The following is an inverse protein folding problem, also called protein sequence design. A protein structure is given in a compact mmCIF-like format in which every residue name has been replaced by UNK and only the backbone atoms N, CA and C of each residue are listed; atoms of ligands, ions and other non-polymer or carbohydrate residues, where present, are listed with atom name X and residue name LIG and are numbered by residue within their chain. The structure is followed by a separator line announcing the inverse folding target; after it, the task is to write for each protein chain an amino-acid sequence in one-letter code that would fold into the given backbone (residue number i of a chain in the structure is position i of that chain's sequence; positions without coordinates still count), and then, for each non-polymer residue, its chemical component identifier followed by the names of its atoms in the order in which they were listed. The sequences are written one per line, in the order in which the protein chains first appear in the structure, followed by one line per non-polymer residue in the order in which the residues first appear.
data_IF_442960364104
#
_entry.id   IF_442960364104
#
_cell.length_a   1.000
_cell.length_b   1.000
_cell.length_c   1.000
_cell.angle_alpha   90.00
_cell.angle_beta   90.00
_cell.angle_gamma   90.00
#
_symmetry.space_group_name_H-M   'P 1'
#
loop_
_entity.id
_entity.type
_entity.pdbx_description
1 polymer ?
#
# COMPACT_ATOMS: atom_id res chain seq x y z
N UNK A 1 -15.40 -10.09 6.85
CA UNK A 1 -14.64 -9.39 6.15
C UNK A 1 -14.41 -8.24 7.17
N UNK A 2 -13.07 -7.51 7.90
CA UNK A 2 -13.36 -6.52 8.81
C UNK A 2 -12.53 -5.76 8.05
N UNK A 3 -13.32 -4.12 7.48
CA UNK A 3 -12.63 -2.90 7.16
C UNK A 3 -12.99 -3.20 5.57
N UNK A 4 -13.33 -2.16 4.47
CA UNK A 4 -13.66 -1.72 3.34
C UNK A 4 -12.40 -1.27 2.82
N UNK A 5 -10.78 -1.20 3.20
CA UNK A 5 -10.08 -0.51 2.34
C UNK A 5 -9.59 -1.61 1.49
N UNK A 6 -8.39 -1.17 0.71
CA UNK A 6 -7.57 -2.16 -0.49
C UNK A 6 -7.61 -3.46 0.18
N UNK A 7 -6.97 -3.75 1.36
CA UNK A 7 -6.91 -4.98 1.57
C UNK A 7 -8.69 -5.88 1.54
N UNK A 8 -9.58 -5.08 2.42
CA UNK A 8 -10.89 -6.20 2.68
C UNK A 8 -11.64 -6.35 1.71
N UNK A 9 -11.59 -5.57 0.48
CA UNK A 9 -12.35 -5.02 -0.92
C UNK A 9 -11.70 -6.17 -1.52
N UNK A 10 -10.06 -6.07 -1.81
CA UNK A 10 -9.73 -6.90 -2.90
C UNK A 10 -9.89 -8.56 -2.42
N UNK A 11 -9.71 -8.79 -1.30
CA UNK A 11 -9.73 -9.93 -0.34
C UNK A 11 -11.73 -10.99 -0.95
N UNK A 12 -12.25 -9.83 -0.61
CA UNK A 12 -13.68 -10.25 -0.82
C UNK A 12 -13.92 -10.51 -2.32
N UNK A 13 -13.23 -9.37 -3.12
CA UNK A 13 -13.54 -9.71 -5.11
C UNK A 13 -12.68 -10.60 -5.40
N UNK A 14 -11.81 -11.03 -4.28
CA UNK A 14 -10.81 -12.42 -4.84
C UNK A 14 -11.47 -13.62 -4.63
N UNK A 15 -12.05 -13.19 -3.70
CA UNK A 15 -13.05 -14.73 -2.69
C UNK A 15 -14.36 -14.81 -3.96
N UNK A 16 -14.65 -13.93 -4.17
CA UNK A 16 -15.66 -13.73 -4.83
C UNK A 16 -15.52 -14.44 -6.30
N UNK A 17 -14.58 -14.30 -7.15
CA UNK A 17 -14.17 -15.17 -7.68
C UNK A 17 -13.69 -16.28 -7.69
N UNK A 18 -13.31 -16.79 -6.40
CA UNK A 18 -13.19 -18.32 -6.04
C UNK A 18 -14.64 -18.91 -5.86
N UNK A 19 -16.11 -18.15 -6.62
CA UNK A 19 -16.91 -18.72 -6.34
C UNK A 19 -17.54 -18.75 -4.70
N UNK A 20 -17.23 -17.40 -3.75
CA UNK A 20 -17.63 -17.43 -2.58
C UNK A 20 -18.71 -16.76 -2.91
N UNK A 21 -19.88 -17.04 -2.17
CA UNK A 21 -20.72 -15.92 -2.55
C UNK A 21 -21.14 -15.32 -0.84
N UNK A 22 -21.57 -16.11 0.11
CA UNK A 22 -21.85 -15.76 1.48
C UNK A 22 -20.70 -15.13 2.28
N UNK A 23 -20.99 -13.57 1.72
CA UNK A 23 -19.77 -12.82 2.62
C UNK A 23 -20.53 -11.59 2.90
N UNK A 24 -19.92 -10.84 4.08
CA UNK A 24 -19.91 -9.17 4.66
C UNK A 24 -18.69 -9.32 5.20
N UNK A 25 -18.91 -7.54 4.24
CA UNK A 25 -17.88 -6.76 4.38
C UNK A 25 -18.62 -5.59 5.92
N UNK A 26 -17.64 -5.52 7.03
CA UNK A 26 -17.89 -4.79 7.79
C UNK A 26 -17.02 -3.43 8.15
N UNK A 27 -17.27 -2.20 7.84
CA UNK A 27 -17.14 -1.07 7.82
C UNK A 27 -17.14 -0.15 9.09
N UNK A 28 -16.21 0.55 9.74
CA UNK A 28 -16.80 1.25 10.58
C UNK A 28 -16.89 2.87 10.46
N UNK A 29 -16.41 2.74 9.21
CA UNK A 29 -16.60 4.39 8.69
C UNK A 29 -18.17 4.20 7.89
N UNK A 30 -18.49 5.92 7.62
CA UNK A 30 -19.80 5.78 6.69
C UNK A 30 -19.35 5.68 5.35
N UNK A 31 -17.83 5.87 4.83
CA UNK A 31 -17.62 5.87 3.39
C UNK A 31 -16.40 5.04 3.56
N UNK A 32 -16.07 4.06 2.71
CA UNK A 32 -14.89 2.94 2.46
C UNK A 32 -13.95 3.81 1.95
N UNK A 33 -12.48 3.60 2.05
CA UNK A 33 -11.71 4.27 2.21
C UNK A 33 -11.02 5.63 2.71
N UNK A 34 -11.81 5.36 3.78
CA UNK A 34 -11.49 7.31 4.52
C UNK A 34 -9.95 6.95 5.05
N UNK A 35 -9.47 5.92 5.17
CA UNK A 35 -8.33 5.83 5.90
C UNK A 35 -6.71 5.78 5.09
N UNK A 36 -6.16 5.44 5.00
CA UNK A 36 -4.89 5.10 4.28
C UNK A 36 -5.39 4.47 2.37
N UNK A 37 -6.32 3.52 2.09
CA UNK A 37 -6.62 4.03 1.07
C UNK A 37 -7.47 5.03 0.09
N UNK A 38 -8.05 5.48 0.86
CA UNK A 38 -8.73 6.81 0.09
C UNK A 38 -7.27 8.66 0.50
N UNK A 39 -6.49 8.06 1.05
CA UNK A 39 -5.48 9.61 1.25
C UNK A 39 -3.75 8.97 1.08
N UNK A 40 -3.66 8.04 0.38
CA UNK A 40 -2.38 7.57 -0.56
C UNK A 40 -2.03 8.34 -1.49
N UNK A 41 -0.43 8.35 -2.05
CA UNK A 41 -0.41 8.64 -3.47
C UNK A 41 -0.74 8.26 -5.05
N UNK A 42 -1.15 7.35 -4.83
CA UNK A 42 -1.34 6.09 -6.02
C UNK A 42 -0.42 5.64 -6.40
N UNK A 43 0.84 6.02 -6.19
CA UNK A 43 2.08 5.62 -7.02
C UNK A 43 1.63 3.69 -6.50
N UNK A 44 2.03 3.37 -8.08
CA UNK A 44 2.45 1.85 -8.35
C UNK A 44 3.62 1.69 -8.77
N UNK A 45 4.64 0.95 -8.12
CA UNK A 45 5.91 0.97 -7.80
C UNK A 45 6.51 -0.51 -8.13
N UNK A 46 7.48 -1.03 -8.61
CA UNK A 46 7.72 -2.42 -8.61
C UNK A 46 8.94 -2.36 -8.06
N UNK A 47 9.58 -1.45 -7.75
CA UNK A 47 11.15 -1.10 -7.41
C UNK A 47 11.10 -1.46 -5.88
N UNK A 48 11.47 -2.63 -5.43
CA UNK A 48 11.86 -3.19 -3.98
C UNK A 48 13.47 -3.94 -3.65
N UNK A 49 13.92 -3.50 -2.51
CA UNK A 49 14.99 -4.27 -2.23
C UNK A 49 14.69 -5.73 -1.66
N UNK A 50 13.60 -6.02 -1.01
CA UNK A 50 13.19 -7.15 -0.38
C UNK A 50 12.66 -8.37 -1.51
N UNK A 51 13.44 -9.31 -1.59
CA UNK A 51 13.12 -10.12 -2.71
C UNK A 51 11.13 -10.72 -2.14
N UNK A 52 10.39 -10.86 -1.68
CA UNK A 52 9.56 -11.24 -1.80
C UNK A 52 8.25 -10.26 -2.00
N UNK A 53 8.67 -9.01 -1.78
CA UNK A 53 7.77 -7.68 -1.76
C UNK A 53 8.57 -7.48 -3.23
N UNK A 54 9.44 -7.57 -3.80
CA UNK A 54 9.15 -7.39 -4.88
C UNK A 54 8.36 -8.09 -5.70
N UNK A 55 8.54 -9.45 -5.44
CA UNK A 55 7.77 -10.68 -6.48
C UNK A 55 6.09 -10.26 -5.95
N UNK A 56 5.72 -9.75 -4.79
CA UNK A 56 4.42 -9.00 -4.91
C UNK A 56 3.67 -8.23 -5.23
N UNK A 57 5.06 -7.18 -5.59
CA UNK A 57 4.73 -5.58 -6.06
C UNK A 57 4.49 -5.71 -7.80
N UNK A 58 5.83 -6.71 -8.37
CA UNK A 58 5.59 -7.25 -9.71
C UNK A 58 4.45 -7.51 -9.89
N UNK A 59 4.32 -8.80 -9.00
CA UNK A 59 2.92 -9.51 -9.61
C UNK A 59 1.41 -8.38 -9.63
N UNK A 60 1.41 -7.38 -8.03
CA UNK A 60 0.13 -6.41 -8.10
C UNK A 60 0.73 -5.66 -9.19
N UNK A 61 1.08 -4.83 -10.14
CA UNK A 61 1.29 -4.06 -11.30
C UNK A 61 1.25 -4.53 -12.49
N UNK A 62 1.27 -5.64 -12.61
CA UNK A 62 1.17 -6.57 -13.61
C UNK A 62 -0.60 -6.63 -13.71
N UNK A 63 -1.42 -7.16 -12.83
CA UNK A 63 -2.56 -6.88 -12.12
C UNK A 63 -3.30 -5.26 -12.32
N UNK A 64 -3.08 -4.49 -12.23
CA UNK A 64 -3.48 -3.78 -12.04
C UNK A 64 -3.64 -2.87 -13.39
N UNK A 65 -2.39 -3.32 -14.40
CA UNK A 65 -2.30 -2.98 -15.86
C UNK A 65 -3.53 -3.57 -16.56
N UNK A 66 -4.41 -4.90 -16.19
CA UNK A 66 -4.99 -5.60 -17.03
C UNK A 66 -6.39 -5.06 -16.17
N UNK A 67 -6.86 -4.62 -14.96
CA UNK A 67 -7.60 -4.06 -14.81
C UNK A 67 -8.30 -3.18 -15.35
N UNK A 68 -9.55 -3.00 -15.77
CA UNK A 68 -10.65 -1.33 -16.04
C UNK A 68 -11.99 -1.25 -15.47
N UNK A 69 -12.11 -0.09 -15.23
CA UNK A 69 -13.56 -0.10 -14.98
C UNK A 69 -14.11 0.90 -16.23
N UNK A 70 -15.28 0.57 -16.49
CA UNK A 70 -16.01 1.03 -17.55
C UNK A 70 -14.93 1.63 -18.87
N UNK A 71 -14.05 0.37 -19.16
CA UNK A 71 -13.31 0.17 -20.44
C UNK A 71 -11.84 1.23 -20.31
N UNK A 72 -11.86 1.81 -18.80
CA UNK A 72 -10.79 2.48 -18.76
C UNK A 72 -9.62 2.28 -17.71
N UNK A 73 -8.16 2.00 -18.19
CA UNK A 73 -7.49 1.73 -17.00
C UNK A 73 -7.34 2.18 -15.73
N UNK A 74 -7.32 1.24 -14.69
CA UNK A 74 -7.19 2.06 -13.34
C UNK A 74 -6.02 2.58 -12.81
N UNK A 75 -4.84 1.71 -13.78
CA UNK A 75 -3.30 2.02 -13.68
C UNK A 75 -3.04 3.09 -15.29
N UNK A 76 -2.79 4.36 -14.62
CA UNK A 76 -2.18 5.07 -15.58
C UNK A 76 -0.81 5.13 -15.63
N UNK A 77 -0.28 3.74 -17.01
CA UNK A 77 0.94 3.80 -16.82
C UNK A 77 1.89 4.64 -17.42
N UNK A 78 2.43 5.73 -16.50
CA UNK A 78 3.22 6.89 -16.88
C UNK A 78 4.78 6.61 -16.48
N UNK A 79 5.01 5.35 -16.01
CA UNK A 79 6.65 5.16 -16.15
C UNK A 79 6.35 5.46 -14.77
N UNK A 80 7.62 5.39 -13.70
CA UNK A 80 8.26 5.57 -12.91
C UNK A 80 9.80 6.32 -12.79
N UNK A 81 10.02 7.15 -11.66
CA UNK A 81 11.84 7.42 -11.70
C UNK A 81 11.79 7.70 -10.42
N UNK A 82 13.30 6.38 -10.30
CA UNK A 82 13.62 6.26 -8.97
C UNK A 82 15.38 6.80 -8.82
N UNK A 83 15.30 8.03 -7.84
CA UNK A 83 16.79 8.87 -7.90
C UNK A 83 17.01 8.11 -7.19
N UNK A 84 18.63 8.14 -7.06
CA UNK A 84 19.47 7.39 -5.87
C UNK A 84 21.08 8.02 -6.18
N UNK A 85 21.67 8.02 -4.99
CA UNK A 85 23.14 8.93 -4.96
C UNK A 85 23.83 7.69 -4.08
N UNK A 86 24.81 8.02 -5.19
CA UNK A 86 26.42 7.64 -4.76
C UNK A 86 26.28 6.19 -5.51
N UNK A 87 26.56 4.95 -4.92
CA UNK A 87 26.65 3.63 -5.23
C UNK A 87 25.60 3.03 -6.13
N UNK A 88 26.58 2.59 -7.46
CA UNK A 88 26.11 2.22 -8.57
C UNK A 88 25.84 0.92 -8.74
N UNK A 89 26.82 0.04 -7.38
CA UNK A 89 26.89 -1.58 -7.04
C UNK A 89 25.43 -2.22 -6.86
N UNK A 90 24.94 -1.41 -5.58
CA UNK A 90 23.22 -1.49 -5.51
C UNK A 90 22.88 -1.05 -6.09
N UNK A 91 22.48 -0.18 -7.15
CA UNK A 91 21.54 0.40 -8.37
C UNK A 91 21.74 -0.92 -9.12
N UNK A 92 22.89 -1.65 -9.81
CA UNK A 92 23.24 -2.50 -10.49
C UNK A 92 22.63 -4.11 -10.05
N UNK A 93 22.66 -3.84 -8.97
CA UNK A 93 22.03 -5.50 -8.17
C UNK A 93 20.38 -5.34 -8.34
N UNK A 94 19.94 -4.39 -7.84
CA UNK A 94 18.66 -4.12 -7.96
C UNK A 94 18.37 -4.07 -9.37
N UNK A 95 18.78 -3.69 -10.58
CA UNK A 95 18.46 -3.43 -11.50
C UNK A 95 18.34 -5.34 -12.30
N UNK A 96 19.32 -5.99 -11.77
CA UNK A 96 19.24 -7.54 -11.32
C UNK A 96 17.97 -8.31 -11.07
N UNK A 97 17.96 -7.88 -9.90
CA UNK A 97 16.30 -8.46 -9.66
C UNK A 97 15.54 -8.32 -10.43
N UNK A 98 15.01 -7.03 -11.02
CA UNK A 98 13.98 -6.36 -11.48
C UNK A 98 13.96 -7.20 -12.46
N UNK A 99 14.84 -7.42 -13.29
CA UNK A 99 15.18 -8.10 -14.66
C UNK A 99 14.74 -9.48 -14.37
N UNK A 100 15.19 -10.27 -13.08
CA UNK A 100 15.17 -11.51 -12.94
C UNK A 100 13.42 -11.86 -13.00
N UNK A 101 12.76 -10.69 -12.24
CA UNK A 101 11.22 -10.98 -12.28
C UNK A 101 10.51 -10.51 -13.62
N UNK A 102 11.02 -10.11 -14.65
CA UNK A 102 10.95 -9.82 -16.43
C UNK A 102 10.56 -8.65 -16.29
N UNK A 103 10.62 -7.27 -15.60
CA UNK A 103 10.28 -5.76 -15.42
C UNK A 103 11.25 -5.29 -16.68
N UNK A 104 10.82 -5.01 -17.41
CA UNK A 104 11.30 -3.55 -18.10
C UNK A 104 11.71 -2.97 -17.03
N UNK A 105 12.97 -2.79 -16.86
CA UNK A 105 13.73 -1.55 -16.33
C UNK A 105 14.98 -0.89 -16.89
N UNK A 106 15.45 0.17 -16.38
CA UNK A 106 16.77 0.90 -17.09
C UNK A 106 17.59 1.67 -15.81
N UNK A 107 18.72 1.28 -15.45
CA UNK A 107 19.46 1.99 -14.99
C UNK A 107 20.18 3.32 -15.65
N UNK A 108 19.86 4.53 -15.60
CA UNK A 108 20.24 5.65 -16.53
C UNK A 108 21.21 6.37 -15.71
N UNK A 109 22.49 6.79 -15.73
CA UNK A 109 23.50 7.76 -15.49
C UNK A 109 22.40 9.25 -15.44
N UNK A 110 22.72 10.30 -14.98
CA UNK A 110 22.38 11.43 -14.54
C UNK A 110 22.21 12.41 -15.45
N UNK A 111 23.34 12.16 -16.26
CA UNK A 111 23.01 13.34 -17.55
C UNK A 111 21.93 11.92 -18.84
N UNK A 112 22.34 10.96 -18.78
CA UNK A 112 21.29 10.30 -19.86
C UNK A 112 19.54 10.71 -19.44
N UNK A 113 19.46 10.56 -17.90
CA UNK A 113 18.53 10.62 -17.38
C UNK A 113 17.47 11.90 -17.76
N UNK A 114 18.33 13.23 -17.79
CA UNK A 114 18.35 14.45 -17.92
C UNK A 114 18.18 15.07 -19.63
N UNK A 115 19.04 13.98 -20.16
CA UNK A 115 18.78 14.55 -21.69
C UNK A 115 17.31 13.50 -21.82
N UNK A 116 16.82 12.48 -21.52
CA UNK A 116 15.62 11.87 -21.55
C UNK A 116 14.23 12.48 -21.27
N UNK A 117 14.34 12.82 -19.93
CA UNK A 117 13.65 13.73 -19.11
C UNK A 117 14.36 14.80 -18.57
N UNK A 118 13.87 16.03 -19.72
CA UNK A 118 14.15 17.57 -19.10
C UNK A 118 14.03 17.82 -17.21
N UNK A 119 12.98 17.52 -17.51
CA UNK A 119 12.75 18.08 -16.24
C UNK A 119 13.55 17.72 -15.10
N UNK A 120 13.79 17.06 -15.63
CA UNK A 120 15.20 16.31 -13.96
C UNK A 120 16.43 16.89 -13.98
N UNK A 121 16.40 18.51 -14.95
CA UNK A 121 17.69 19.27 -14.93
C UNK A 121 17.57 19.89 -13.13
N UNK A 122 16.09 19.99 -12.83
CA UNK A 122 16.34 20.67 -11.00
C UNK A 122 16.51 19.44 -9.98
N UNK A 123 16.75 18.32 -10.71
CA UNK A 123 17.31 17.21 -9.36
C UNK A 123 18.53 17.17 -9.26
N UNK A 124 19.21 16.88 -8.07
CA UNK A 124 20.30 16.41 -7.53
C UNK A 124 20.27 14.35 -7.30
N UNK A 125 20.99 14.07 -8.62
CA UNK A 125 21.26 12.50 -8.09
C UNK A 125 22.70 11.89 -9.12
N UNK A 126 22.63 11.09 -8.89
CA UNK A 126 23.88 10.10 -9.36
C UNK A 126 22.93 9.66 -10.52
N UNK A 127 22.17 8.29 -10.37
CA UNK A 127 22.01 7.81 -11.31
C UNK A 127 20.11 7.93 -11.18
N UNK A 128 19.45 7.12 -11.99
CA UNK A 128 18.10 7.31 -12.28
C UNK A 128 17.81 5.62 -12.55
N UNK A 129 16.63 5.07 -12.14
CA UNK A 129 16.17 3.94 -12.23
C UNK A 129 14.85 4.15 -13.38
N UNK A 130 14.47 4.32 -14.33
CA UNK A 130 13.17 4.03 -15.18
C UNK A 130 12.40 2.95 -14.71
N UNK A 131 11.27 2.82 -14.63
CA UNK A 131 10.33 1.47 -14.85
C UNK A 131 9.33 1.94 -15.35
N UNK A 132 9.00 1.73 -16.86
CA UNK A 132 7.90 2.02 -17.75
C UNK A 132 7.20 1.74 -17.65
N UNK A 133 6.62 0.35 -16.98
CA UNK A 133 5.52 -0.18 -16.20
C UNK A 133 4.51 0.20 -14.83
N UNK A 134 5.66 0.79 -14.69
CA UNK A 134 5.01 2.08 -13.12
C UNK A 134 4.13 2.58 -13.46
N UNK A 135 3.32 3.59 -12.60
CA UNK A 135 2.72 4.80 -13.22
C UNK A 135 1.78 4.98 -11.99
N UNK A 136 0.36 5.57 -12.36
CA UNK A 136 -0.47 6.32 -11.18
C UNK A 136 -1.57 5.56 -11.11
N UNK A 137 -2.41 5.06 -10.19
CA UNK A 137 -3.64 4.59 -10.00
C UNK A 137 -4.55 5.28 -9.44
N UNK A 138 -6.07 5.25 -10.57
CA UNK A 138 -6.80 6.18 -9.89
C UNK A 138 -7.27 4.91 -9.01
N UNK A 139 -7.52 5.29 -7.66
CA UNK A 139 -7.28 4.58 -6.22
C UNK A 139 -9.09 4.70 -5.79
N UNK A 140 -9.34 5.48 -6.20
CA UNK A 140 -10.77 5.80 -6.09
C UNK A 140 -11.90 4.29 -6.80
N UNK A 141 -11.42 5.02 -8.39
CA UNK A 141 -12.07 3.58 -9.68
C UNK A 141 -11.73 2.08 -8.42
N UNK A 142 -10.29 2.01 -8.56
CA UNK A 142 -10.20 0.42 -8.25
C UNK A 142 -10.45 0.36 -6.86
N UNK A 143 -10.80 0.85 -5.79
CA UNK A 143 -12.07 0.58 -4.66
C UNK A 143 -12.98 0.57 -4.80
N UNK A 144 -13.86 1.26 -5.67
CA UNK A 144 -15.18 1.28 -6.03
C UNK A 144 -15.28 0.09 -6.86
N UNK A 145 -14.21 -0.61 -7.59
CA UNK A 145 -15.10 -1.24 -8.62
C UNK A 145 -14.67 -2.98 -7.68
N UNK A 146 -14.06 -2.75 -6.73
CA UNK A 146 -13.55 -4.21 -5.47
C UNK A 146 -14.69 -4.14 -5.03
N UNK A 147 -15.41 -3.41 -4.52
CA UNK A 147 -16.39 -3.28 -3.48
C UNK A 147 -17.55 -3.82 -4.48
N UNK A 148 -18.13 -3.10 -5.64
CA UNK A 148 -18.67 -3.28 -6.61
C UNK A 148 -18.46 -4.48 -6.72
N UNK A 149 -17.46 -5.09 -7.40
CA UNK A 149 -16.93 -7.00 -7.60
C UNK A 149 -17.43 -7.75 -6.41
N UNK A 150 -17.56 -7.67 -4.98
CA UNK A 150 -17.61 -8.23 -4.28
C UNK A 150 -19.05 -8.39 -3.32
N UNK A 151 -19.78 -7.03 -4.10
CA UNK A 151 -20.65 -6.76 -4.20
C UNK A 151 -21.98 -7.82 -4.93
N UNK A 152 -21.70 -7.62 -6.00
CA UNK A 152 -22.46 -8.40 -7.33
C UNK A 152 -22.28 -9.75 -6.89
N UNK A 153 -20.91 -10.39 -6.16
CA UNK A 153 -20.91 -11.92 -5.99
C UNK A 153 -21.60 -12.06 -4.71
N UNK A 154 -22.79 -11.63 -4.13
CA UNK A 154 -23.33 -11.95 -2.92
C UNK A 154 -22.61 -11.10 -1.48
N UNK A 155 -21.45 -10.37 -1.61
CA UNK A 155 -21.18 -9.93 -0.60
C UNK A 155 -22.26 -8.75 0.06
N UNK A 156 -22.70 -9.11 1.10
CA UNK A 156 -23.42 -7.20 1.74
C UNK A 156 -22.25 -6.79 2.27
N UNK A 157 -22.35 -5.16 2.53
CA UNK A 157 -21.48 -4.28 2.45
C UNK A 157 -22.14 -3.25 3.76
N UNK A 158 -21.48 -3.24 5.25
CA UNK A 158 -22.41 -2.57 5.75
C UNK A 158 -21.22 -1.57 6.57
N UNK A 159 -21.90 -0.52 6.09
CA UNK A 159 -20.85 0.69 6.67
C UNK A 159 -21.55 1.76 8.10
N UNK A 160 -20.70 2.45 8.62
CA UNK A 160 -21.21 2.88 10.45
C UNK A 160 -21.48 1.46 10.82
N UNK A 161 -20.23 0.67 11.05
CA UNK A 161 -20.28 -1.00 11.58
C UNK A 161 -19.07 -1.23 11.89
N UNK A 162 -18.74 -0.41 12.98
CA UNK A 162 -17.43 -1.23 13.54
C UNK A 162 -17.67 -2.30 14.48
N UNK A 163 -16.38 -3.41 14.40
CA UNK A 163 -16.85 -4.17 14.97
C UNK A 163 -15.87 -3.87 16.39
N UNK A 164 -16.60 -4.23 17.66
CA UNK A 164 -15.94 -3.91 18.72
C UNK A 164 -15.27 -5.34 19.38
N UNK A 165 -15.32 -6.39 19.07
CA UNK A 165 -14.52 -7.48 19.98
C UNK A 165 -14.87 -8.90 19.16
N UNK A 166 -14.24 -9.91 19.66
CA UNK A 166 -13.95 -11.23 18.65
C UNK A 166 -14.88 -12.13 20.18
N UNK A 167 -15.77 -13.37 19.96
CA UNK A 167 -16.04 -14.10 20.70
C UNK A 167 -15.50 -15.35 20.65
N UNK A 168 -14.76 -15.49 21.29
CA UNK A 168 -13.62 -17.04 21.22
C UNK A 168 -14.34 -17.64 22.14
N UNK A 169 -14.70 -19.72 21.54
CA UNK A 169 -15.21 -20.93 22.06
C UNK A 169 -13.88 -21.73 21.82
N UNK A 170 -12.82 -21.43 23.44
CA UNK A 170 -11.49 -22.09 22.97
C UNK A 170 -10.68 -21.29 22.49
N UNK A 171 -10.39 -21.98 21.75
CA UNK A 171 -9.57 -21.15 20.57
C UNK A 171 -10.00 -20.63 19.18
N UNK A 172 -11.39 -20.87 19.31
CA UNK A 172 -12.29 -21.09 17.49
C UNK A 172 -12.75 -19.67 17.81
N UNK A 173 -12.26 -18.83 16.71
CA UNK A 173 -13.58 -17.62 16.51
C UNK A 173 -14.90 -18.12 16.25
N UNK A 174 -15.75 -17.45 16.72
CA UNK A 174 -17.09 -17.86 16.85
C UNK A 174 -18.38 -16.71 16.47
N UNK A 175 -17.99 -15.55 16.58
CA UNK A 175 -18.61 -14.33 16.66
C UNK A 175 -17.83 -13.38 16.82
N UNK A 176 -18.75 -12.01 16.02
CA UNK A 176 -17.84 -10.27 15.89
C UNK A 176 -18.94 -10.01 16.88
N UNK A 177 -18.98 -8.85 17.57
CA UNK A 177 -19.61 -8.09 18.29
C UNK A 177 -19.72 -6.47 17.89
N UNK A 178 -20.77 -5.95 17.36
CA UNK A 178 -21.10 -5.20 16.87
C UNK A 178 -22.29 -4.11 17.40
N UNK A 179 -21.92 -2.78 16.88
CA UNK A 179 -22.99 -1.72 17.83
C UNK A 179 -24.62 -2.65 17.06
N UNK A 180 -24.33 -2.72 15.69
CA UNK A 180 -25.75 -3.66 15.79
C UNK A 180 -26.35 -4.50 15.94
N UNK A 181 -25.47 -5.73 16.90
CA UNK A 181 -25.27 -7.05 17.60
C UNK A 181 -24.45 -7.85 17.06
N UNK A 182 -24.55 -9.03 16.87
CA UNK A 182 -23.58 -10.50 17.15
C UNK A 182 -23.79 -10.57 15.25
N UNK A 183 -22.64 -11.09 15.18
CA UNK A 183 -22.59 -11.79 13.78
C UNK A 183 -21.69 -13.36 13.82
N UNK A 184 -22.45 -14.06 13.39
CA UNK A 184 -21.53 -15.73 13.45
C UNK A 184 -21.20 -15.50 11.79
N UNK A 185 -19.41 -16.37 12.42
CA UNK A 185 -18.77 -16.64 10.77
C UNK A 185 -18.17 -17.50 11.48
N UNK A 186 -17.62 -18.51 10.10
CA UNK A 186 -16.56 -19.36 10.40
C UNK A 186 -15.14 -19.34 10.21
N UNK A 187 -15.08 -17.85 9.16
CA UNK A 187 -13.59 -17.35 9.04
C UNK A 187 -13.91 -15.67 9.07
N UNK A 188 -13.10 -15.34 9.62
CA UNK A 188 -13.22 -13.91 10.32
C UNK A 188 -11.60 -13.37 9.35
N UNK A 189 -11.64 -12.17 8.27
CA UNK A 189 -10.51 -11.73 7.51
C UNK A 189 -10.43 -10.21 8.31
N UNK A 190 -9.33 -9.84 9.24
CA UNK A 190 -8.70 -9.11 9.89
C UNK A 190 -7.90 -8.00 9.05
N UNK A 191 -8.68 -7.21 8.16
CA UNK A 191 -8.21 -6.12 7.18
C UNK A 191 -8.09 -4.57 7.55
N UNK A 192 -8.57 -4.61 9.37
CA UNK A 192 -8.68 -3.45 9.62
C UNK A 192 -7.70 -2.06 9.92
N UNK A 193 -6.39 -2.36 8.64
CA UNK A 193 -5.07 -1.36 8.86
C UNK A 193 -4.37 -1.29 9.74
N UNK A 194 -4.31 -0.05 10.41
CA UNK A 194 -3.75 0.37 11.23
C UNK A 194 -4.41 -0.01 13.16
N UNK A 195 -5.51 -0.49 12.63
CA UNK A 195 -6.53 -1.16 14.61
C UNK A 195 -5.87 -2.66 14.08
N UNK A 196 -5.02 -3.36 13.13
CA UNK A 196 -4.91 -4.95 13.20
C UNK A 196 -4.54 -5.14 14.49
N UNK A 197 -4.72 -6.32 15.17
CA UNK A 197 -3.94 -6.96 16.08
C UNK A 197 -5.12 -6.47 17.12
N UNK A 198 -5.80 -5.28 17.24
CA UNK A 198 -6.52 -4.63 18.29
C UNK A 198 -8.28 -5.57 18.21
N UNK A 199 -8.39 -5.96 17.79
CA UNK A 199 -9.67 -7.01 17.35
C UNK A 199 -9.79 -8.20 18.75
N UNK A 200 -9.45 -7.84 19.53
CA UNK A 200 -9.79 -8.70 20.50
C UNK A 200 -8.07 -9.19 21.80
N UNK A 201 -8.74 -8.89 22.83
CA UNK A 201 -7.63 -8.99 23.96
C UNK A 201 -6.89 -11.05 24.29
N UNK A 202 -7.96 -11.68 23.27
CA UNK A 202 -7.19 -12.73 23.27
C UNK A 202 -6.64 -13.28 22.60
N UNK A 203 -6.23 -12.31 21.51
CA UNK A 203 -4.73 -12.63 20.61
C UNK A 203 -3.76 -11.79 20.98
N UNK A 204 -2.26 -12.43 20.75
CA UNK A 204 -1.33 -11.87 21.15
C UNK A 204 -1.14 -10.76 19.57
N UNK A 205 -1.38 -9.09 20.43
CA UNK A 205 -1.45 -8.47 19.26
C UNK A 205 -0.38 -8.26 18.21
N UNK A 206 -0.88 -8.54 17.05
CA UNK A 206 0.54 -8.01 16.04
C UNK A 206 1.03 -7.10 16.07
N UNK A 207 2.58 -7.40 16.28
CA UNK A 207 3.79 -6.30 15.98
C UNK A 207 3.37 -5.36 15.41
N UNK A 208 2.71 -4.52 15.40
CA UNK A 208 2.56 -3.61 14.02
C UNK A 208 2.48 -2.26 14.46
N UNK A 209 3.00 -1.44 13.73
CA UNK A 209 3.59 0.36 14.06
C UNK A 209 2.68 1.00 12.71
N UNK A 210 1.48 1.70 13.18
CA UNK A 210 1.28 2.59 12.15
C UNK A 210 1.85 4.11 12.41
N UNK A 211 2.45 4.08 11.09
CA UNK A 211 3.24 5.18 11.04
C UNK A 211 2.59 6.96 10.02
N UNK A 212 2.90 7.76 10.22
CA UNK A 212 2.13 8.72 9.88
C UNK A 212 3.10 9.57 8.80
N UNK A 213 2.10 9.46 7.83
CA UNK A 213 2.64 10.61 6.76
C UNK A 213 2.12 11.43 5.88
N UNK A 214 2.60 12.14 5.51
CA UNK A 214 2.45 13.44 5.04
C UNK A 214 2.43 13.62 3.83
N UNK A 215 1.20 13.99 3.12
CA UNK A 215 1.40 14.38 1.59
C UNK A 215 0.54 15.74 1.52
N UNK A 216 1.74 16.62 0.41
CA UNK A 216 1.09 18.08 0.29
C UNK A 216 1.08 18.15 -1.40
N UNK A 217 -0.13 19.08 -1.34
CA UNK A 217 -0.55 19.59 -2.86
C UNK A 217 -0.02 20.82 -3.15
N UNK A 218 0.64 21.36 -4.01
CA UNK A 218 0.81 22.49 -4.40
C UNK A 218 0.33 22.97 -5.77
N UNK A 219 0.96 24.80 -5.86
CA UNK A 219 0.76 25.03 -7.15
C UNK A 219 1.96 24.42 -8.25
N UNK A 220 2.17 24.63 -9.27
CA UNK A 220 3.66 24.13 -10.10
C UNK A 220 2.97 23.88 -11.51
N UNK A 221 2.32 24.27 -12.24
CA UNK A 221 2.17 24.44 -13.16
C UNK A 221 3.25 24.77 -14.28
N UNK A 222 4.39 23.97 -14.74
CA UNK A 222 5.31 23.94 -15.91
C UNK A 222 6.41 23.24 -15.16
N UNK A 223 6.68 23.16 -13.77
CA UNK A 223 7.39 22.03 -13.06
C UNK A 223 7.55 20.20 -13.70
N UNK A 224 7.05 19.91 -14.28
CA UNK A 224 6.18 18.28 -14.48
C UNK A 224 5.60 18.47 -15.16
N UNK A 225 5.65 18.04 -16.67
CA UNK A 225 4.59 17.56 -17.66
C UNK A 225 3.38 16.76 -16.90
N UNK A 226 2.34 17.02 -17.45
CA UNK A 226 1.05 16.45 -16.84
C UNK A 226 1.31 15.00 -16.48
N UNK A 227 1.72 14.17 -17.70
CA UNK A 227 2.39 13.00 -18.22
C UNK A 227 3.55 12.05 -17.05
N UNK A 228 4.18 13.01 -16.89
CA UNK A 228 5.62 12.59 -16.47
C UNK A 228 5.21 11.46 -14.97
N UNK A 229 6.54 10.85 -15.15
CA UNK A 229 6.21 9.65 -13.86
C UNK A 229 6.32 10.29 -12.57
N UNK A 230 5.45 9.46 -11.91
CA UNK A 230 6.46 9.87 -10.49
C UNK A 230 8.32 9.72 -10.44
N UNK A 231 8.58 10.96 -9.22
CA UNK A 231 9.82 10.69 -9.04
C UNK A 231 9.63 10.94 -7.36
N UNK A 232 10.96 9.54 -7.64
CA UNK A 232 11.00 9.60 -5.93
C UNK A 232 12.78 9.23 -6.17
N UNK A 233 13.00 10.10 -4.91
CA UNK A 233 14.02 9.90 -4.09
C UNK A 233 14.47 8.57 -3.15
N UNK A 234 15.27 7.72 -3.58
CA UNK A 234 14.94 6.13 -2.47
C UNK A 234 16.10 6.66 -1.45
N UNK A 235 16.82 7.28 -1.57
CA UNK A 235 17.77 7.10 -0.46
C UNK A 235 17.54 8.61 0.50
N UNK A 236 16.91 10.08 -0.14
CA UNK A 236 16.92 11.35 0.21
C UNK A 236 15.44 10.90 1.09
N UNK A 237 14.40 10.41 0.11
CA UNK A 237 12.93 9.97 0.98
C UNK A 237 12.34 11.11 0.74
N UNK A 238 11.76 11.53 -0.51
CA UNK A 238 10.87 12.32 -1.27
C UNK A 238 9.97 11.96 -2.42
N UNK A 239 9.54 12.50 -3.06
CA UNK A 239 8.66 11.98 -3.99
C UNK A 239 7.65 13.20 -4.71
N UNK A 240 8.06 13.68 -5.46
CA UNK A 240 6.60 14.03 -6.41
C UNK A 240 6.19 13.68 -7.65
N UNK A 241 5.21 14.09 -7.92
CA UNK A 241 4.17 13.80 -9.25
C UNK A 241 3.38 14.63 -9.54
N UNK A 242 2.81 14.59 -10.95
CA UNK A 242 1.75 15.75 -11.10
C UNK A 242 0.31 15.09 -10.45
N UNK A 243 -0.08 16.43 -10.11
CA UNK A 243 -1.62 16.06 -9.72
C UNK A 243 -2.82 17.32 -10.17
N UNK A 244 -3.58 16.65 -11.20
CA UNK A 244 -4.26 18.03 -11.46
C UNK A 244 -4.05 18.68 -12.51
N UNK A 245 -3.82 20.18 -11.73
CA UNK A 245 -2.95 21.11 -12.45
C UNK A 245 -2.02 21.49 -11.63
N UNK A 246 -1.42 21.19 -10.64
CA UNK A 246 -0.32 20.98 -9.69
C UNK A 246 0.68 19.82 -9.47
N UNK A 247 1.07 19.61 -8.31
CA UNK A 247 2.09 18.44 -7.85
C UNK A 247 1.77 17.87 -6.25
N UNK A 248 1.76 17.08 -6.35
CA UNK A 248 1.27 15.84 -4.97
C UNK A 248 3.11 15.81 -4.59
N UNK A 249 3.69 16.30 -3.85
CA UNK A 249 4.30 16.49 -2.67
C UNK A 249 4.56 14.70 -1.56
N UNK A 250 5.71 14.72 -1.15
CA UNK A 250 5.65 14.18 0.15
C UNK A 250 7.18 14.20 0.82
N UNK A 251 7.24 14.68 2.28
CA UNK A 251 8.67 13.99 2.72
C UNK A 251 8.98 12.99 2.89
N UNK A 252 8.69 11.77 2.93
CA UNK A 252 8.44 10.75 3.22
C UNK A 252 8.60 10.42 4.98
N UNK A 253 7.81 11.46 5.62
CA UNK A 253 8.21 11.34 6.62
C UNK A 253 7.71 9.95 7.62
N UNK A 254 8.24 9.67 8.94
CA UNK A 254 7.67 8.37 9.37
C UNK A 254 7.42 8.25 10.95
N UNK A 255 6.47 8.94 11.48
CA UNK A 255 6.44 8.99 12.64
C UNK A 255 5.36 8.49 13.34
N UNK A 256 5.68 7.50 14.62
CA UNK A 256 4.59 6.60 15.16
C UNK A 256 3.53 7.63 15.61
N UNK A 257 2.05 7.01 15.37
CA UNK A 257 0.71 8.03 15.67
C UNK A 257 -0.13 6.39 16.07
N UNK A 258 -1.10 6.50 16.96
CA UNK A 258 -2.13 5.63 17.32
C UNK A 258 -3.22 5.81 16.01
N UNK A 259 -3.92 4.48 15.68
CA UNK A 259 -4.85 4.11 14.92
C UNK A 259 -5.80 5.47 15.12
N UNK A 260 -6.30 5.93 13.74
CA UNK A 260 -7.39 6.97 13.76
C UNK A 260 -6.52 8.04 12.23
N UNK A 261 -7.67 9.17 12.18
CA UNK A 261 -7.14 10.13 11.06
C UNK A 261 -6.29 11.25 12.03
N UNK A 262 -4.76 10.80 11.54
CA UNK A 262 -3.46 11.90 11.81
C UNK A 262 -3.59 13.20 12.00
N UNK A 263 -3.58 14.10 12.84
CA UNK A 263 -3.95 15.13 12.60
C UNK A 263 -2.03 15.90 11.93
N UNK A 264 -2.32 16.73 11.25
CA UNK A 264 -1.82 17.83 10.24
C UNK A 264 -0.33 17.93 11.30
N UNK A 265 1.03 17.62 10.92
CA UNK A 265 2.19 18.17 11.99
C UNK A 265 2.68 19.33 10.95
N UNK A 266 2.70 20.65 11.11
CA UNK A 266 3.62 21.15 10.25
C UNK A 266 4.53 21.43 9.65
N UNK A 267 5.35 20.91 11.07
CA UNK A 267 7.09 20.46 10.81
C UNK A 267 7.29 19.86 9.50
N UNK A 268 6.56 18.55 8.99
CA UNK A 268 6.77 18.12 7.91
C UNK A 268 7.00 18.90 6.35
N UNK A 269 6.35 19.87 6.42
CA UNK A 269 6.11 20.50 5.44
C UNK A 269 8.01 21.41 5.51
N UNK A 270 7.76 21.79 6.48
CA UNK A 270 9.65 22.46 6.85
C UNK A 270 10.88 21.00 6.49
N UNK A 271 10.67 19.72 6.75
CA UNK A 271 11.17 18.50 6.36
C UNK A 271 11.23 18.25 4.98
N UNK A 272 9.97 18.78 4.21
CA UNK A 272 9.60 18.94 2.70
C UNK A 272 10.47 19.91 1.91
N UNK A 273 10.67 21.01 2.46
CA UNK A 273 11.03 22.48 2.15
C UNK A 273 12.76 21.94 1.92
N UNK A 274 13.55 21.55 2.93
CA UNK A 274 14.98 21.25 3.37
C UNK A 274 15.21 20.18 2.49
N UNK A 275 14.54 19.30 1.95
CA UNK A 275 14.65 18.46 0.91
C UNK A 275 14.57 19.17 -0.33
N UNK A 276 13.92 19.67 -0.63
CA UNK A 276 13.71 20.12 -2.19
C UNK A 276 14.62 21.03 -2.22
N UNK A 277 15.22 21.82 -0.98
CA UNK A 277 16.48 22.83 -1.43
C UNK A 277 17.63 22.50 -1.83
N UNK A 278 17.79 21.18 -1.01
CA UNK A 278 18.78 20.55 -1.25
C UNK A 278 19.24 19.83 -2.78
N UNK A 279 17.90 19.14 -3.00
CA UNK A 279 18.00 18.03 -3.90
C UNK A 279 17.00 17.94 -5.02
N UNK A 280 16.11 18.99 -5.24
CA UNK A 280 14.94 19.80 -5.88
C UNK A 280 15.12 20.97 -6.01
N UNK A 281 16.34 22.37 -5.65
CA UNK A 281 15.93 23.56 -5.96
C UNK A 281 14.59 23.88 -7.21
N UNK A 282 14.46 23.43 -7.85
CA UNK A 282 13.56 23.63 -8.78
C UNK A 282 12.12 23.93 -8.64
N UNK A 283 12.08 22.83 -7.50
CA UNK A 283 10.72 22.67 -6.44
C UNK A 283 11.03 23.59 -5.44
N UNK A 284 11.65 24.11 -4.82
CA UNK A 284 11.53 24.76 -3.75
C UNK A 284 10.50 25.73 -3.39
N UNK A 285 10.26 26.80 -4.60
CA UNK A 285 9.16 27.37 -4.51
C UNK A 285 7.75 27.14 -4.85
N UNK A 286 7.31 25.94 -4.90
CA UNK A 286 5.76 25.75 -4.78
C UNK A 286 5.43 25.77 -3.41
N UNK A 287 4.39 26.63 -4.11
CA UNK A 287 3.24 27.15 -3.21
C UNK A 287 2.40 25.97 -2.41
N UNK A 288 2.17 25.65 -0.90
CA UNK A 288 1.68 24.37 -1.09
C UNK A 288 -0.26 25.22 -0.50
N UNK A 289 -0.57 23.95 -1.04
CA UNK A 289 -2.18 24.94 -0.81
C UNK A 289 -2.74 23.69 0.09
N UNK A 290 -2.51 22.37 0.06
CA UNK A 290 -3.18 21.74 0.61
C UNK A 290 -2.41 20.71 1.81
N UNK A 291 -2.95 20.24 2.49
CA UNK A 291 -1.76 18.68 3.49
C UNK A 291 -3.13 17.90 3.86
N UNK A 292 -2.74 16.91 3.72
CA UNK A 292 -3.42 15.51 5.18
C UNK A 292 -2.24 14.89 5.33
N UNK A 293 -2.58 13.78 6.05
CA UNK A 293 -1.81 12.92 6.75
C UNK A 293 -2.73 11.60 6.74
N UNK A 294 -2.25 10.64 6.43
CA UNK A 294 -2.36 9.32 6.69
C UNK A 294 -1.09 8.39 7.67
N UNK A 295 -1.91 7.29 7.52
CA UNK A 295 -1.24 6.24 8.16
C UNK A 295 -0.53 4.91 7.65
N UNK A 296 0.53 4.35 7.62
CA UNK A 296 1.30 3.44 6.99
C UNK A 296 1.85 2.56 7.69
N UNK A 297 0.96 1.38 7.96
CA UNK A 297 1.33 0.47 8.94
C UNK A 297 2.20 -0.42 8.87
N UNK A 298 3.17 -0.82 9.65
CA UNK A 298 4.33 -1.83 8.66
C UNK A 298 3.98 -2.71 10.13
N UNK A 299 4.84 -4.04 9.91
CA UNK A 299 5.17 -5.37 10.70
C UNK A 299 6.94 -4.81 10.98
N UNK A 300 7.54 -5.39 12.17
CA UNK A 300 9.11 -5.47 12.17
C UNK A 300 9.68 -5.45 10.96
N UNK A 301 9.67 -6.15 10.32
CA UNK A 301 9.99 -6.93 8.77
C UNK A 301 9.98 -6.31 7.56
N UNK A 302 8.77 -5.16 7.59
CA UNK A 302 8.73 -3.92 7.00
C UNK A 302 7.63 -5.11 5.62
N UNK A 303 7.45 -6.21 5.73
CA UNK A 303 6.66 -7.17 5.02
C UNK A 303 4.91 -7.33 5.22
N UNK A 304 4.37 -7.49 4.33
CA UNK A 304 2.69 -7.79 4.70
C UNK A 304 2.28 -8.67 5.61
N UNK A 305 1.43 -9.00 6.46
CA UNK A 305 0.76 -10.18 6.78
C UNK A 305 -0.33 -10.54 6.33
N UNK A 306 -0.02 -12.01 5.61
CA UNK A 306 -1.34 -12.48 4.91
C UNK A 306 -1.09 -13.55 5.47
N UNK A 307 -2.31 -14.31 6.52
CA UNK A 307 -2.08 -15.58 7.30
C UNK A 307 -3.41 -15.91 7.80
N UNK A 308 -3.24 -16.87 8.28
CA UNK A 308 -4.32 -17.90 9.57
C UNK A 308 -3.31 -17.40 10.79
N UNK A 309 -4.41 -16.75 11.66
CA UNK A 309 -3.75 -16.40 13.10
C UNK A 309 -3.34 -17.45 13.67
N UNK A 310 -2.28 -17.59 14.66
CA UNK A 310 -1.38 -18.44 15.05
C UNK A 310 -1.96 -19.76 16.01
N UNK A 311 -3.06 -18.48 17.06
CA UNK A 311 -3.94 -19.03 18.06
C UNK A 311 -5.09 -19.19 17.64
N UNK A 312 -5.76 -18.48 16.96
CA UNK A 312 -7.32 -18.33 16.84
C UNK A 312 -7.99 -18.88 15.43
N UNK A 313 -8.45 -20.23 15.81
CA UNK A 313 -8.73 -20.94 14.15
C UNK A 313 -9.67 -20.16 13.85
N UNK A 314 -10.25 -19.61 12.58
CA UNK A 314 -11.19 -18.87 11.93
C UNK A 314 -10.93 -17.76 11.57
N UNK A 315 -9.11 -17.19 12.49
CA UNK A 315 -9.55 -15.93 12.12
C UNK A 315 -7.89 -15.64 11.08
N UNK A 316 -8.33 -14.98 10.09
CA UNK A 316 -6.77 -14.43 9.30
C UNK A 316 -6.63 -12.83 9.20
N UNK A 317 -5.29 -12.96 8.99
CA UNK A 317 -4.95 -11.45 8.76
C UNK A 317 -4.25 -10.89 7.51
N UNK A 318 -5.30 -9.77 6.91
CA UNK A 318 -4.27 -9.02 6.06
C UNK A 318 -4.07 -7.72 6.39
N UNK A 319 -2.77 -7.49 6.72
CA UNK A 319 -2.57 -6.51 7.42
C UNK A 319 -0.64 -6.18 7.11
N UNK A 320 -0.57 -4.73 7.78
CA UNK A 320 1.48 -4.26 7.38
C UNK A 320 1.53 -4.14 6.63
N UNK A 321 0.29 -3.68 5.66
CA UNK A 321 0.76 -3.41 4.03
C UNK A 321 1.42 -2.37 3.89
N UNK A 322 2.00 -1.48 4.80
CA UNK A 322 3.44 -0.28 4.69
C UNK A 322 2.30 1.01 3.76
N UNK A 323 3.57 0.85 3.06
CA UNK A 323 3.30 2.19 1.39
C UNK A 323 3.11 1.48 0.40
N UNK A 324 2.59 0.06 0.60
CA UNK A 324 2.45 -0.86 -0.84
C UNK A 324 0.94 -1.23 -1.27
N UNK A 325 -0.09 -1.23 0.02
CA UNK A 325 -1.23 -1.35 -0.26
C UNK A 325 -2.14 -1.07 -1.57
N UNK A 326 -1.38 0.14 -2.52
CA UNK A 326 -2.66 0.40 -3.57
C UNK A 326 -2.08 -0.96 -4.27
N UNK A 327 -0.09 -0.93 -4.69
CA UNK A 327 0.42 -1.71 -5.80
C UNK A 327 -0.16 -2.86 -5.87
N UNK A 328 -0.03 -3.57 -4.34
CA UNK A 328 -0.13 -4.86 -3.81
C UNK A 328 -1.23 -5.25 -3.85
N UNK A 329 -2.32 -4.57 -3.40
CA UNK A 329 -3.94 -4.83 -3.43
C UNK A 329 -4.39 -6.49 -4.14
N UNK A 330 -4.48 -5.99 -5.58
CA UNK A 330 -4.81 -7.29 -5.95
C UNK A 330 -4.32 -8.72 -5.92
N UNK A 331 -2.92 -8.54 -5.74
CA UNK A 331 -2.09 -9.71 -5.42
C UNK A 331 -2.39 -10.46 -4.25
N UNK A 332 -2.42 -9.37 -3.15
CA UNK A 332 -2.74 -9.87 -1.95
C UNK A 332 -4.12 -10.49 -1.60
N UNK A 333 -5.28 -9.71 -2.56
CA UNK A 333 -6.32 -10.53 -2.58
C UNK A 333 -6.77 -12.23 -2.94
N UNK A 334 -5.22 -12.09 -4.11
CA UNK A 334 -5.68 -13.63 -4.68
C UNK A 334 -4.75 -14.67 -3.69
N UNK A 335 -3.60 -14.00 -3.10
CA UNK A 335 -3.10 -15.27 -2.46
C UNK A 335 -3.86 -15.29 -1.26
N UNK A 336 -4.91 -14.04 -0.57
CA UNK A 336 -5.34 -14.39 0.53
C UNK A 336 -6.93 -15.86 0.41
N UNK A 337 -7.20 -14.82 -1.03
CA UNK A 337 -8.43 -15.98 -1.47
C UNK A 337 -8.10 -17.23 -1.24
N UNK A 338 -7.03 -17.54 -2.21
CA UNK A 338 -6.33 -19.40 -2.00
C UNK A 338 -5.99 -19.43 -1.04
N UNK A 339 -5.34 -19.18 0.15
CA UNK A 339 -5.02 -19.87 1.04
C UNK A 339 -6.64 -19.64 2.33
N UNK A 340 -7.41 -19.07 2.02
CA UNK A 340 -8.67 -19.16 2.87
C UNK A 340 -9.78 -20.30 1.96
N UNK A 341 -9.35 -20.52 0.58
CA UNK A 341 -9.85 -21.54 0.24
C UNK A 341 -9.46 -23.28 0.30
N UNK A 342 -8.03 -22.67 1.05
CA UNK A 342 -7.44 -24.12 1.04
C UNK A 342 -6.27 -24.60 0.31
N UNK A 343 -6.55 -23.47 -1.16
CA UNK A 343 -5.37 -23.77 -2.05
C UNK A 343 -4.02 -23.83 -1.73
N UNK A 344 -2.86 -23.74 -2.35
CA UNK A 344 -1.75 -23.51 -2.66
C UNK A 344 -1.22 -22.27 -3.30
N UNK A 345 -0.50 -21.66 -3.24
CA UNK A 345 0.62 -20.06 -3.84
C UNK A 345 1.12 -20.45 -4.39
N UNK A 346 1.78 -20.54 -6.12
CA UNK A 346 2.65 -20.92 -6.85
C UNK A 346 3.69 -19.98 -7.32
N UNK A 347 3.23 -18.43 -7.15
CA UNK A 347 4.38 -17.87 -7.65
C UNK A 347 5.08 -16.66 -6.97
N UNK A 348 4.71 -16.71 -5.75
CA UNK A 348 5.28 -16.48 -4.71
C UNK A 348 5.08 -16.87 -3.40
N UNK A 349 6.75 -17.16 -2.77
CA UNK A 349 7.24 -17.66 -1.40
C UNK A 349 6.17 -16.94 0.03
N UNK A 350 4.55 -17.67 -0.14
CA UNK A 350 3.81 -16.76 1.06
C UNK A 350 4.14 -17.01 2.27
N UNK A 351 4.77 -17.85 2.76
CA UNK A 351 4.95 -18.25 3.73
C UNK A 351 6.16 -17.08 4.56
N UNK A 352 6.61 -16.07 3.33
CA UNK A 352 7.41 -15.27 3.37
C UNK A 352 6.16 -13.71 4.24
N UNK A 353 4.79 -14.01 4.52
CA UNK A 353 4.02 -13.28 4.19
C UNK A 353 3.52 -13.98 5.58
N UNK A 354 3.46 -15.03 6.05
CA UNK A 354 2.77 -15.53 7.49
C UNK A 354 2.97 -15.03 8.72
N UNK A 355 1.67 -14.70 9.49
CA UNK A 355 1.56 -14.53 11.08
C UNK A 355 2.37 -15.26 11.97
N UNK A 356 3.20 -16.57 11.05
CA UNK A 356 3.67 -17.20 11.81
C UNK A 356 5.33 -16.97 11.50
N UNK A 357 5.71 -16.16 10.95
CA UNK A 357 7.07 -16.24 10.22
C UNK A 357 7.86 -15.59 11.42
N UNK A 358 9.23 -16.22 11.48
CA UNK A 358 10.49 -15.69 12.51
C UNK A 358 10.36 -14.12 12.78
N UNK A 359 10.74 -13.73 11.59
CA UNK A 359 11.39 -12.50 11.78
C UNK A 359 10.28 -11.53 12.49
N UNK A 360 8.75 -11.70 12.93
CA UNK A 360 7.37 -10.85 13.51
C UNK A 360 8.19 -11.23 15.07
N UNK A 361 9.24 -12.12 15.26
CA UNK A 361 9.44 -12.30 16.82
C UNK A 361 10.49 -11.57 17.36
N UNK A 362 11.69 -11.74 16.38
CA UNK A 362 12.74 -11.64 16.73
C UNK A 362 13.03 -9.96 17.07
N UNK A 363 12.35 -9.31 16.55
CA UNK A 363 12.67 -7.64 16.99
C UNK A 363 12.08 -7.09 17.68
N UNK A 364 11.42 -8.15 18.40
CA UNK A 364 10.44 -8.03 20.09
C UNK A 364 11.09 -8.10 21.32
N UNK A 365 12.22 -8.16 20.96
CA UNK A 365 13.34 -8.93 21.78
C UNK A 365 14.72 -7.48 22.07
N UNK A 366 14.41 -6.70 21.28
CA UNK A 366 15.46 -5.84 20.65
C UNK A 366 14.78 -4.13 21.27
N UNK A 367 14.18 -3.98 21.53
CA UNK A 367 13.49 -3.46 22.10
C UNK A 367 13.23 -3.16 24.07
#
# INVERSE_FOLDING_TARGET
MIGAGFAGASVAAALTRAGVTNGVILERERLPGTHASGRNAGIARQLESDPALLALAVAGVRRLRMRKVDDRPVLHQTGGLYLVHGNAVRATEQLAQLHGKCVQSELLQADDARQRFPFLRGFGFDHAFFCPTDGVVDIHALLSSLLAEARGGGFEIFTDCAVEGLTLEGAVMRKLQTQGGEIRAQTVVDATGAWAGQLGRASAPLPLKPLRRHLFFGGGAGFLPRDAPPVWDLDIGYYVRPEGAGLLLCPCDETEHPPGIPAIDLDAAGVLADKLLEYAPGLADVGLHRCWACLRTFAPDRLPIIGWDPKIAGLFHVSGLGGFGVTTSLAIGDIASTLICGGNVDWVEASSFSAQRESLGSMARRI
#
